data_IF_831780005425
#
_entry.id   IF_831780005425
#
_cell.length_a   1.000
_cell.length_b   1.000
_cell.length_c   1.000
_cell.angle_alpha   90.00
_cell.angle_beta   90.00
_cell.angle_gamma   90.00
#
_symmetry.space_group_name_H-M   'P 1'
#
loop_
_entity.id
_entity.type
_entity.pdbx_description
1 polymer ?
#
# COMPACT_ATOMS: atom_id res chain seq x y z
N UNK A 1 -38.56 1.35 6.59
CA UNK A 1 -37.58 3.04 5.98
C UNK A 1 -35.92 3.26 7.04
N UNK A 2 -35.32 2.56 6.74
CA UNK A 2 -33.69 3.23 7.04
C UNK A 2 -32.84 2.07 6.74
N UNK A 3 -32.60 2.18 5.62
CA UNK A 3 -31.20 1.41 4.97
C UNK A 3 -30.79 1.99 3.82
N UNK A 4 -30.83 3.13 3.87
CA UNK A 4 -30.35 4.47 2.48
C UNK A 4 -28.83 4.71 3.39
N UNK A 5 -28.57 4.83 4.22
CA UNK A 5 -27.37 5.87 5.17
C UNK A 5 -26.00 4.47 5.00
N UNK A 6 -25.99 3.68 4.88
CA UNK A 6 -25.04 2.63 4.84
C UNK A 6 -23.98 2.39 3.34
N UNK A 7 -25.04 2.95 2.29
CA UNK A 7 -24.14 2.32 1.23
C UNK A 7 -23.76 4.08 0.93
N UNK A 8 -23.64 5.06 0.97
CA UNK A 8 -23.59 6.41 1.06
C UNK A 8 -22.45 6.45 1.54
N UNK A 9 -21.94 6.51 2.87
CA UNK A 9 -20.73 6.47 3.55
C UNK A 9 -19.60 5.60 2.62
N UNK A 10 -20.14 3.85 2.14
CA UNK A 10 -19.19 3.78 1.60
C UNK A 10 -18.76 4.21 0.23
N UNK A 11 -19.18 4.58 -0.29
CA UNK A 11 -19.22 4.94 -1.75
C UNK A 11 -18.66 6.52 -1.66
N UNK A 12 -18.54 7.27 -0.39
CA UNK A 12 -18.09 8.23 0.04
C UNK A 12 -16.33 8.17 0.13
N UNK A 13 -16.66 7.46 0.89
CA UNK A 13 -14.98 6.73 1.50
C UNK A 13 -14.32 6.10 -0.22
N UNK A 14 -14.87 5.25 -0.64
CA UNK A 14 -14.68 4.56 -2.15
C UNK A 14 -14.08 5.98 -2.97
N UNK A 15 -14.93 7.02 -2.86
CA UNK A 15 -14.74 8.09 -3.28
C UNK A 15 -13.31 8.96 -3.14
N UNK A 16 -12.86 9.16 -1.85
CA UNK A 16 -11.91 9.65 -0.73
C UNK A 16 -10.52 9.00 -1.29
N UNK A 17 -10.49 8.10 -1.41
CA UNK A 17 -9.27 6.58 -1.72
C UNK A 17 -8.62 7.21 -2.90
N UNK A 18 -10.01 6.70 -3.72
CA UNK A 18 -9.50 7.06 -5.53
C UNK A 18 -8.81 8.28 -5.48
N UNK A 19 -9.82 9.99 -5.41
CA UNK A 19 -8.86 10.98 -5.27
C UNK A 19 -7.91 11.06 -4.69
N UNK A 20 -7.21 10.48 -3.64
CA UNK A 20 -6.11 10.37 -3.15
C UNK A 20 -4.86 9.42 -4.18
N UNK A 21 -5.32 8.36 -4.35
CA UNK A 21 -4.67 7.19 -5.38
C UNK A 21 -4.59 8.15 -6.37
N UNK A 22 -5.07 8.71 -7.06
CA UNK A 22 -4.73 9.44 -8.44
C UNK A 22 -3.78 10.53 -8.09
N UNK A 23 -4.25 11.28 -6.84
CA UNK A 23 -3.38 12.16 -6.65
C UNK A 23 -1.60 11.50 -6.42
N UNK A 24 -1.54 10.30 -6.20
CA UNK A 24 -0.45 9.83 -5.15
C UNK A 24 0.09 8.64 -6.35
N UNK A 25 -0.61 8.71 -7.30
CA UNK A 25 0.25 7.84 -9.12
C UNK A 25 -0.45 6.51 -9.04
N UNK A 26 -1.80 6.38 -8.40
CA UNK A 26 -2.21 5.53 -8.93
C UNK A 26 -3.25 5.12 -9.67
N UNK A 27 -4.13 4.83 -10.49
CA UNK A 27 -5.21 5.35 -11.61
C UNK A 27 -6.22 4.68 -11.29
N UNK A 28 -7.72 4.18 -11.08
CA UNK A 28 -8.29 2.93 -10.92
C UNK A 28 -9.15 3.13 -12.47
N UNK A 29 -8.57 1.70 -13.18
CA UNK A 29 -8.79 1.41 -14.80
C UNK A 29 -10.19 0.00 -14.55
N UNK A 30 -11.03 0.10 -15.19
CA UNK A 30 -11.68 -1.25 -15.86
C UNK A 30 -10.78 -2.57 -16.08
N UNK A 31 -10.72 -3.77 -15.64
CA UNK A 31 -9.84 -4.81 -16.06
C UNK A 31 -10.42 -5.12 -17.39
N UNK A 32 -9.88 -5.41 -18.41
CA UNK A 32 -9.89 -5.35 -19.73
C UNK A 32 -10.95 -6.62 -20.06
N UNK A 33 -10.96 -7.58 -19.45
CA UNK A 33 -11.27 -8.99 -19.39
C UNK A 33 -12.81 -8.90 -18.59
N UNK A 34 -12.87 -7.98 -17.42
CA UNK A 34 -13.63 -8.54 -16.53
C UNK A 34 -14.17 -7.15 -16.52
N UNK A 35 -15.02 -5.93 -17.27
CA UNK A 35 -15.32 -4.69 -17.12
C UNK A 35 -15.90 -4.54 -15.80
N UNK A 36 -16.56 -5.56 -14.84
CA UNK A 36 -17.10 -4.86 -13.34
C UNK A 36 -15.62 -4.88 -12.02
N UNK A 37 -14.44 -5.25 -12.95
CA UNK A 37 -13.12 -5.67 -11.50
C UNK A 37 -12.37 -4.13 -11.87
N UNK A 38 -11.96 -3.90 -10.88
CA UNK A 38 -11.48 -2.48 -11.21
C UNK A 38 -9.91 -2.66 -10.78
N UNK A 39 -9.16 -2.13 -11.66
CA UNK A 39 -7.49 -2.86 -11.67
C UNK A 39 -6.96 -1.44 -11.38
N UNK A 40 -6.40 -1.30 -10.19
CA UNK A 40 -5.50 -0.09 -10.10
C UNK A 40 -4.04 -0.38 -10.34
N UNK A 41 -3.61 1.00 -11.34
CA UNK A 41 -2.81 1.12 -12.41
C UNK A 41 -1.89 2.19 -11.78
N UNK A 42 -0.48 1.57 -11.76
CA UNK A 42 0.58 2.33 -11.56
C UNK A 42 0.30 3.59 -13.11
N UNK A 43 0.58 4.89 -12.32
CA UNK A 43 0.68 6.12 -13.41
C UNK A 43 2.82 6.30 -13.51
N UNK A 44 2.94 6.51 -14.88
CA UNK A 44 4.25 6.74 -15.24
C UNK A 44 4.71 7.52 -13.38
N UNK A 45 3.91 8.88 -13.10
CA UNK A 45 4.35 10.00 -12.25
C UNK A 45 4.72 8.82 -10.95
N UNK A 46 3.89 8.12 -10.48
CA UNK A 46 3.66 7.11 -9.45
C UNK A 46 4.85 6.33 -9.31
N UNK A 47 5.01 5.65 -10.85
CA UNK A 47 6.01 4.84 -10.94
C UNK A 47 7.36 5.50 -10.42
N UNK A 48 7.74 6.83 -10.89
CA UNK A 48 9.28 7.56 -10.52
C UNK A 48 9.09 7.86 -9.24
N UNK A 49 8.03 7.97 -8.57
CA UNK A 49 7.69 8.63 -7.30
C UNK A 49 7.90 7.67 -6.28
N UNK A 50 7.86 5.95 -6.31
CA UNK A 50 7.37 4.51 -6.06
C UNK A 50 9.06 4.03 -6.02
N UNK A 51 9.33 4.31 -7.22
CA UNK A 51 10.99 4.20 -7.31
C UNK A 51 12.27 4.82 -6.61
N UNK A 52 12.21 5.87 -6.43
CA UNK A 52 12.54 7.11 -5.35
C UNK A 52 12.20 6.94 -4.06
N UNK A 53 11.40 6.38 -3.90
CA UNK A 53 10.88 5.86 -2.51
C UNK A 53 11.47 4.67 -1.99
N UNK A 54 11.24 3.26 -3.01
CA UNK A 54 12.40 2.52 -2.23
C UNK A 54 13.34 2.49 -2.91
N UNK A 55 14.13 3.41 -3.13
CA UNK A 55 15.84 4.16 -3.13
C UNK A 55 15.95 4.08 -2.11
N UNK A 56 15.18 5.10 -1.65
CA UNK A 56 15.41 5.68 -0.09
C UNK A 56 15.33 4.82 1.05
N UNK A 57 14.52 3.62 0.65
CA UNK A 57 14.16 2.89 1.93
C UNK A 57 15.32 1.76 1.82
N UNK A 58 15.85 1.33 0.73
CA UNK A 58 16.97 0.29 0.51
C UNK A 58 18.49 1.15 1.21
N UNK A 59 18.19 2.15 0.88
CA UNK A 59 19.29 3.09 1.23
C UNK A 59 19.49 2.85 3.12
N UNK A 60 18.43 3.25 3.30
CA UNK A 60 17.93 3.27 5.11
C UNK A 60 18.48 1.60 5.31
N UNK A 61 17.83 1.16 5.47
CA UNK A 61 17.53 -0.57 5.38
C UNK A 61 19.27 -1.16 5.69
N UNK A 62 19.84 -0.52 4.71
CA UNK A 62 21.10 -1.20 4.54
C UNK A 62 22.28 -0.23 5.46
N UNK A 63 21.87 0.84 5.39
CA UNK A 63 22.53 1.36 6.90
C UNK A 63 22.34 0.95 8.21
N UNK A 64 20.87 0.71 8.63
CA UNK A 64 20.88 0.35 9.50
C UNK A 64 21.45 -1.62 9.85
N UNK A 65 21.17 -2.06 8.91
CA UNK A 65 21.64 -3.73 9.01
C UNK A 65 23.55 -3.58 8.90
N UNK A 66 24.24 -2.64 8.96
CA UNK A 66 25.65 -2.38 9.18
C UNK A 66 26.33 -2.72 10.45
N UNK A 67 25.13 -2.69 11.39
CA UNK A 67 25.59 -2.94 12.79
C UNK A 67 25.05 -4.35 13.12
N UNK A 68 24.66 -4.77 12.44
CA UNK A 68 23.90 -6.21 12.31
C UNK A 68 24.90 -7.52 11.87
N UNK A 69 24.90 -8.64 12.83
CA UNK A 69 24.71 -9.87 11.98
C UNK A 69 23.34 -10.45 11.47
N UNK A 70 23.81 -11.30 10.76
CA UNK A 70 22.96 -12.22 9.64
C UNK A 70 21.72 -12.91 10.62
N UNK A 71 22.12 -13.19 11.84
CA UNK A 71 21.44 -13.46 13.00
C UNK A 71 20.40 -12.77 13.31
N UNK A 72 21.09 -11.62 13.84
CA UNK A 72 20.51 -10.43 14.18
C UNK A 72 19.62 -9.96 13.64
N UNK A 73 19.86 -10.08 12.51
CA UNK A 73 18.91 -9.10 11.36
C UNK A 73 17.53 -9.77 11.06
N UNK A 74 17.58 -11.26 11.23
CA UNK A 74 16.70 -12.36 10.67
C UNK A 74 15.80 -12.25 11.83
N UNK A 75 16.33 -12.15 12.91
CA UNK A 75 15.60 -12.23 14.20
C UNK A 75 14.52 -10.78 14.18
N UNK A 76 15.38 -9.99 13.79
CA UNK A 76 14.59 -8.09 13.79
C UNK A 76 13.22 -8.89 13.18
N UNK A 77 14.10 -9.07 11.43
CA UNK A 77 12.68 -9.66 10.44
C UNK A 77 11.62 -10.38 11.15
N UNK A 78 11.63 -11.34 11.73
CA UNK A 78 11.04 -12.29 11.97
C UNK A 78 9.85 -11.65 12.82
N UNK A 79 10.90 -10.96 13.84
CA UNK A 79 9.80 -10.53 15.38
C UNK A 79 8.92 -9.01 14.14
N UNK A 80 9.21 -7.79 13.76
CA UNK A 80 8.16 -7.06 12.82
C UNK A 80 7.70 -7.44 12.32
N UNK A 81 7.74 -9.15 11.24
CA UNK A 81 6.85 -9.73 10.27
C UNK A 81 5.66 -10.10 11.80
N UNK A 82 6.12 -10.36 12.85
CA UNK A 82 5.28 -11.00 13.65
C UNK A 82 3.94 -9.63 14.09
N UNK A 83 4.38 -8.88 14.33
CA UNK A 83 3.55 -7.50 15.01
C UNK A 83 3.10 -7.31 13.74
N UNK A 84 3.32 -6.97 12.50
CA UNK A 84 2.16 -6.84 11.52
C UNK A 84 1.29 -7.45 11.07
N UNK A 85 1.71 -9.09 11.46
CA UNK A 85 0.56 -9.67 11.21
C UNK A 85 -0.46 -9.74 12.31
N UNK A 86 0.02 -9.78 13.42
CA UNK A 86 -1.06 -9.31 14.76
C UNK A 86 -1.86 -8.38 14.46
N UNK A 87 -1.14 -6.91 14.03
CA UNK A 87 -1.90 -5.50 13.55
C UNK A 87 -3.14 -6.05 12.35
N UNK A 88 -2.74 -6.63 11.94
CA UNK A 88 -4.12 -7.01 10.66
C UNK A 88 -5.09 -7.96 11.52
N UNK A 89 -4.80 -8.57 12.38
CA UNK A 89 -5.99 -10.09 12.38
C UNK A 89 -7.27 -9.04 13.53
N UNK A 90 -6.44 -7.67 13.84
CA UNK A 90 -7.37 -6.81 15.24
C UNK A 90 -8.06 -6.15 13.85
#
# INVERSE_FOLDING_TARGET
MRRAGRLEEGLADAKRLDRAATELGADLAPHPVHGRIQQWTLTPRGATLLKACRDRVIALEKRIARNLDSKAETTVRRWLAGIAADLQDD
#
